data_IF_968456759493
#
_entry.id   IF_968456759493
#
_cell.length_a   1.000
_cell.length_b   1.000
_cell.length_c   1.000
_cell.angle_alpha   90.00
_cell.angle_beta   90.00
_cell.angle_gamma   90.00
#
_symmetry.space_group_name_H-M   'P 1'
#
loop_
_entity.id
_entity.type
_entity.pdbx_description
1 polymer ?
#
# COMPACT_ATOMS: atom_id res chain seq x y z
N UNK A 1 6.17 11.59 14.68
CA UNK A 1 5.54 11.04 13.29
C UNK A 1 6.56 9.37 13.89
N UNK A 2 7.55 9.35 14.09
CA UNK A 2 8.45 8.56 14.18
C UNK A 2 7.56 6.74 14.99
N UNK A 3 6.74 6.94 15.71
CA UNK A 3 6.14 5.61 16.54
C UNK A 3 5.72 5.27 15.65
N UNK A 4 5.19 5.58 14.49
CA UNK A 4 4.96 4.43 13.28
C UNK A 4 5.53 4.19 12.39
N UNK A 5 7.21 4.60 12.16
CA UNK A 5 7.98 4.08 11.17
C UNK A 5 7.92 2.48 10.89
N UNK A 6 8.25 2.77 8.99
CA UNK A 6 8.73 1.49 9.07
C UNK A 6 10.06 1.33 8.71
N UNK A 7 11.09 -0.25 9.43
CA UNK A 7 12.46 0.15 8.93
C UNK A 7 12.68 0.35 7.30
N UNK A 8 13.76 1.23 7.27
CA UNK A 8 14.18 1.89 6.44
C UNK A 8 13.52 2.74 5.17
N UNK A 9 12.75 3.55 5.67
CA UNK A 9 11.28 3.89 5.20
C UNK A 9 11.67 5.62 5.65
N UNK A 10 11.43 7.21 4.96
CA UNK A 10 11.38 8.11 5.47
C UNK A 10 9.74 8.79 5.28
N UNK A 11 9.69 8.80 6.41
CA UNK A 11 8.06 9.09 6.30
C UNK A 11 7.99 10.84 6.27
N UNK A 12 7.13 11.46 5.22
CA UNK A 12 6.55 12.33 5.26
C UNK A 12 5.29 12.96 5.62
N UNK A 13 5.01 14.22 6.08
CA UNK A 13 4.02 14.61 5.99
C UNK A 13 3.09 15.61 5.28
N UNK A 14 2.07 15.57 4.93
CA UNK A 14 1.50 15.83 3.83
C UNK A 14 2.03 17.85 3.08
N UNK A 15 2.78 18.60 4.05
CA UNK A 15 3.04 19.71 3.58
C UNK A 15 4.34 19.64 3.24
N UNK A 16 5.01 18.52 3.94
CA UNK A 16 6.98 18.30 3.22
C UNK A 16 6.58 17.26 2.54
N UNK A 17 5.78 16.81 1.72
CA UNK A 17 5.30 15.90 0.89
C UNK A 17 4.96 16.48 -0.65
N UNK A 18 3.99 17.82 -0.47
CA UNK A 18 3.56 19.05 -1.11
C UNK A 18 5.00 19.58 -1.74
N UNK A 19 5.51 20.07 -0.60
CA UNK A 19 7.12 20.67 -0.84
C UNK A 19 8.30 19.99 -2.08
N UNK A 20 8.24 18.70 -1.53
CA UNK A 20 8.86 18.01 -2.26
C UNK A 20 9.07 17.65 -3.46
N UNK A 21 7.21 17.33 -4.09
CA UNK A 21 7.08 17.37 -5.06
C UNK A 21 6.20 17.91 -6.18
N UNK A 22 5.97 19.50 -5.82
CA UNK A 22 5.62 20.39 -6.59
C UNK A 22 6.60 21.99 -6.29
N UNK A 23 7.07 21.83 -4.99
CA UNK A 23 7.50 23.81 -5.15
C UNK A 23 9.11 22.97 -5.12
N UNK A 24 9.91 22.09 -4.75
CA UNK A 24 11.04 21.97 -5.61
C UNK A 24 11.59 20.65 -6.46
N UNK A 25 10.16 19.67 -6.49
CA UNK A 25 10.07 18.87 -7.50
C UNK A 25 11.17 18.14 -7.45
N UNK A 26 11.45 16.59 -8.81
CA UNK A 26 12.15 16.06 -8.50
C UNK A 26 12.32 14.74 -7.75
N UNK A 27 11.07 14.53 -6.37
CA UNK A 27 11.52 13.57 -5.77
C UNK A 27 9.81 12.48 -6.35
N UNK A 28 9.92 11.10 -6.03
CA UNK A 28 8.75 10.23 -5.67
C UNK A 28 8.73 10.35 -4.53
N UNK A 29 7.42 10.04 -4.44
CA UNK A 29 6.75 9.75 -3.11
C UNK A 29 5.35 8.69 -3.07
N UNK A 30 5.19 7.87 -2.28
CA UNK A 30 4.41 7.26 -2.20
C UNK A 30 3.14 7.78 -1.05
N UNK A 31 1.87 7.32 -1.22
CA UNK A 31 0.47 7.49 -0.32
C UNK A 31 1.04 6.30 0.84
N UNK A 32 1.07 6.45 1.73
CA UNK A 32 0.84 5.95 2.79
C UNK A 32 -0.64 5.49 3.29
N UNK A 33 -1.73 6.03 3.05
CA UNK A 33 -2.50 6.57 3.73
C UNK A 33 -2.89 7.08 5.27
N UNK A 34 -4.28 7.17 5.58
CA UNK A 34 -4.31 8.58 6.57
C UNK A 34 -4.01 7.53 8.07
N UNK A 35 -3.48 8.69 9.14
CA UNK A 35 -3.39 8.23 10.48
C UNK A 35 -3.58 8.60 11.01
N UNK A 36 -4.16 8.31 12.36
CA UNK A 36 -5.17 9.19 13.11
C UNK A 36 -4.18 9.96 14.51
N UNK A 37 -4.02 11.26 14.28
CA UNK A 37 -2.77 11.83 15.26
C UNK A 37 -3.81 12.58 16.26
N UNK A 38 -3.43 12.10 18.04
CA UNK A 38 -3.94 12.29 18.97
C UNK A 38 -3.91 13.90 18.91
N UNK A 39 -4.74 14.54 18.85
CA UNK A 39 -4.95 15.85 18.69
C UNK A 39 -5.02 16.75 17.64
N UNK A 40 -4.44 16.25 16.62
CA UNK A 40 -4.65 16.60 15.31
C UNK A 40 -5.60 15.94 13.98
N UNK A 41 -6.34 15.15 14.91
CA UNK A 41 -7.20 14.61 13.78
C UNK A 41 -6.63 13.10 12.76
N UNK A 42 -7.43 12.59 11.40
CA UNK A 42 -6.85 12.11 10.78
C UNK A 42 -5.81 13.04 10.09
N UNK A 43 -5.22 12.14 9.24
CA UNK A 43 -3.77 12.72 8.68
C UNK A 43 -2.97 11.93 7.96
N UNK A 44 -3.15 12.66 6.27
CA UNK A 44 -2.30 11.83 5.26
C UNK A 44 -0.68 11.54 5.63
N UNK A 45 -0.16 10.52 5.32
CA UNK A 45 1.14 10.53 5.49
C UNK A 45 1.82 10.08 4.40
N UNK A 46 3.00 10.03 3.60
CA UNK A 46 3.70 9.34 2.62
C UNK A 46 5.29 9.25 3.00
N UNK A 47 5.40 8.15 1.64
CA UNK A 47 6.56 7.41 2.04
C UNK A 47 7.56 7.88 0.92
N UNK A 48 8.99 9.06 1.29
CA UNK A 48 9.78 9.11 0.34
C UNK A 48 10.28 7.88 -0.54
N UNK A 49 10.49 7.82 -1.71
CA UNK A 49 10.81 6.55 -2.58
C UNK A 49 11.89 6.24 -2.96
N UNK A 50 12.63 7.81 -3.67
CA UNK A 50 13.78 8.25 -4.33
C UNK A 50 13.45 9.48 -4.89
N UNK A 51 14.65 9.83 -5.88
CA UNK A 51 15.17 10.82 -6.73
C UNK A 51 14.06 10.39 -8.43
N UNK A 52 13.54 11.11 -8.88
CA UNK A 52 12.78 11.16 -9.87
C UNK A 52 13.71 10.56 -11.28
N UNK A 53 14.94 11.17 -11.27
CA UNK A 53 15.92 10.97 -12.30
C UNK A 53 16.92 9.74 -11.93
N UNK A 54 16.59 9.23 -10.58
CA UNK A 54 17.32 7.58 -10.16
C UNK A 54 16.66 6.59 -10.70
N UNK A 55 17.91 6.11 -11.60
CA UNK A 55 17.83 4.66 -12.46
C UNK A 55 17.79 3.18 -11.81
N UNK A 56 18.29 3.67 -10.68
CA UNK A 56 17.94 2.62 -9.29
C UNK A 56 16.56 2.42 -9.18
N UNK A 57 15.68 3.70 -8.46
CA UNK A 57 14.93 3.85 -7.87
C UNK A 57 14.13 3.58 -9.05
N UNK A 58 13.78 3.64 -10.18
CA UNK A 58 13.02 3.59 -11.34
C UNK A 58 12.91 1.99 -11.49
N UNK A 59 14.10 1.76 -11.44
CA UNK A 59 14.11 -0.14 -11.92
C UNK A 59 13.64 -0.43 -10.72
N UNK A 60 13.54 -0.26 -9.43
CA UNK A 60 13.27 -0.85 -8.27
C UNK A 60 11.63 -0.80 -8.18
N UNK A 61 10.90 0.60 -8.62
CA UNK A 61 10.10 0.52 -8.79
C UNK A 61 8.98 -0.51 -9.73
N UNK A 62 9.82 -0.41 -11.20
CA UNK A 62 9.22 -1.34 -11.85
C UNK A 62 9.34 -2.43 -11.70
N UNK A 63 9.78 -3.26 -10.83
CA UNK A 63 10.31 -4.65 -10.79
C UNK A 63 9.09 -5.12 -9.81
N UNK A 64 8.89 -4.00 -8.69
CA UNK A 64 8.03 -3.73 -7.93
C UNK A 64 6.57 -4.18 -8.55
N UNK A 65 6.06 -2.85 -9.16
CA UNK A 65 4.83 -3.06 -9.74
C UNK A 65 5.14 -4.59 -10.59
N UNK A 66 5.90 -4.86 -11.19
CA UNK A 66 5.66 -5.92 -12.34
C UNK A 66 5.11 -7.37 -11.21
N UNK A 67 5.74 -7.45 -9.99
CA UNK A 67 5.97 -8.19 -9.16
C UNK A 67 4.12 -8.29 -8.54
N UNK A 68 3.52 -7.08 -7.86
CA UNK A 68 2.15 -7.42 -7.48
C UNK A 68 1.21 -7.63 -8.73
N UNK A 69 1.52 -7.17 -9.97
CA UNK A 69 0.12 -7.40 -10.75
C UNK A 69 0.50 -8.95 -11.21
N UNK A 70 1.74 -9.86 -11.03
CA UNK A 70 1.41 -10.91 -11.18
C UNK A 70 1.01 -11.94 -9.94
N UNK A 71 1.13 -11.25 -9.05
CA UNK A 71 0.40 -11.78 -7.64
C UNK A 71 -0.94 -11.82 -7.99
N UNK A 72 -1.69 -10.41 -8.03
CA UNK A 72 -2.99 -10.11 -8.10
C UNK A 72 -3.29 -11.38 -9.49
N UNK A 73 -2.99 -11.51 -10.63
CA UNK A 73 -3.11 -12.87 -11.56
C UNK A 73 -3.13 -14.07 -10.87
N UNK A 74 -2.94 -14.35 -10.31
CA UNK A 74 -2.62 -16.01 -9.71
C UNK A 74 -3.24 -16.49 -8.81
N UNK A 75 -4.56 -15.18 -8.20
CA UNK A 75 -5.31 -15.78 -7.13
C UNK A 75 -6.94 -17.09 -7.48
N UNK A 76 -6.14 -18.18 -6.75
CA UNK A 76 -6.86 -19.44 -7.22
C UNK A 76 -8.60 -19.08 -7.02
N UNK A 77 -9.76 -19.55 -7.62
CA UNK A 77 -11.09 -19.61 -7.49
C UNK A 77 -11.49 -20.22 -6.07
N UNK A 78 -12.22 -18.87 -4.99
CA UNK A 78 -12.49 -19.70 -4.07
C UNK A 78 -13.08 -20.48 -4.61
N UNK A 79 -13.03 -22.03 -3.33
CA UNK A 79 -14.27 -23.58 -3.87
C UNK A 79 -15.49 -22.68 -3.40
N UNK A 80 -16.41 -22.96 -4.55
CA UNK A 80 -17.63 -22.92 -4.32
C UNK A 80 -18.40 -24.07 -3.30
N UNK A 81 -18.72 -23.71 -2.16
CA UNK A 81 -18.97 -25.17 -0.78
C UNK A 81 -20.57 -25.23 -1.82
N UNK A 82 -20.40 -26.63 -2.81
CA UNK A 82 -21.42 -27.08 -2.68
C UNK A 82 -21.58 -27.70 -1.61
N UNK A 83 -22.66 -27.00 -1.24
CA UNK A 83 -23.71 -27.50 0.34
C UNK A 83 -24.17 -28.90 -0.32
N UNK A 84 -23.71 -29.92 -0.10
CA UNK A 84 -24.03 -31.58 -0.23
C UNK A 84 -25.45 -31.11 0.98
N UNK A 85 -26.32 -31.09 0.70
CA UNK A 85 -28.06 -31.51 0.91
C UNK A 85 -28.14 -32.83 1.34
N UNK A 86 -27.72 -33.11 2.54
CA UNK A 86 -27.76 -34.42 3.06
C UNK A 86 -29.11 -34.23 4.16
N UNK A 87 -30.09 -33.57 4.33
CA UNK A 87 -31.03 -34.26 5.25
C UNK A 87 -32.11 -35.73 4.66
N UNK A 88 -31.39 -36.51 5.02
CA UNK A 88 -32.09 -38.29 5.22
C UNK A 88 -32.77 -38.32 6.58
N UNK A 89 -34.00 -38.22 6.51
CA UNK A 89 -34.74 -39.41 7.37
C UNK A 89 -34.73 -38.98 9.22
N UNK A 90 -36.32 -38.55 9.28
CA UNK A 90 -36.52 -39.03 10.80
C UNK A 90 -37.73 -38.11 11.47
N UNK A 91 -39.11 -38.32 11.42
CA UNK A 91 -39.68 -39.56 11.47
C UNK A 91 -41.17 -39.24 11.25
N UNK A 92 -41.75 -40.70 11.31
CA UNK A 92 -43.55 -40.58 10.98
C UNK A 92 -44.15 -40.20 12.37
#
# INVERSE_FOLDING_TARGET
MESNGKPNKIQLSNDANHFLTKVVGGYITQSRGEVIIKGKGVMETFWLIGLENDVQTQREFYNREVIEQAKSKTKKPEPQDDELSIDSLGDK
#
